data_IF_125827331371
#
_entry.id   IF_125827331371
#
_cell.length_a   1.000
_cell.length_b   1.000
_cell.length_c   1.000
_cell.angle_alpha   90.00
_cell.angle_beta   90.00
_cell.angle_gamma   90.00
#
_symmetry.space_group_name_H-M   'P 1'
#
loop_
_entity.id
_entity.type
_entity.pdbx_description
1 polymer ?
#
# COMPACT_ATOMS: atom_id res chain seq x y z
N UNK A 1 -8.73 -43.26 9.19
CA UNK A 1 -9.79 -42.27 8.43
C UNK A 1 -8.88 -40.76 7.93
N UNK A 2 -7.75 -40.84 8.20
CA UNK A 2 -6.81 -39.39 7.86
C UNK A 2 -6.13 -39.25 6.97
N UNK A 3 -5.17 -40.68 6.04
CA UNK A 3 -4.77 -40.65 4.97
C UNK A 3 -5.43 -40.27 4.06
N UNK A 4 -7.41 -40.74 3.87
CA UNK A 4 -7.37 -40.70 2.33
C UNK A 4 -7.55 -39.19 2.26
N UNK A 5 -8.10 -38.25 3.44
CA UNK A 5 -8.61 -36.67 3.65
C UNK A 5 -6.90 -36.00 2.85
N UNK A 6 -5.74 -36.36 3.57
CA UNK A 6 -4.47 -35.78 3.20
C UNK A 6 -4.30 -35.91 1.63
N UNK A 7 -4.22 -36.99 1.31
CA UNK A 7 -4.07 -37.53 -0.28
C UNK A 7 -5.17 -36.55 -1.09
N UNK A 8 -6.16 -35.71 -0.96
CA UNK A 8 -7.36 -35.36 -1.41
C UNK A 8 -6.93 -33.83 -1.50
N UNK A 9 -6.64 -33.38 -0.12
CA UNK A 9 -6.10 -32.48 -0.22
C UNK A 9 -4.72 -32.12 -0.97
N UNK A 10 -3.79 -32.80 -1.06
CA UNK A 10 -2.49 -32.58 -1.82
C UNK A 10 -2.71 -32.91 -3.51
N UNK A 11 -3.93 -33.54 -4.03
CA UNK A 11 -4.18 -33.96 -5.38
C UNK A 11 -4.88 -32.71 -5.60
N UNK A 12 -5.66 -31.67 -5.16
CA UNK A 12 -6.30 -30.11 -5.15
C UNK A 12 -5.27 -29.79 -5.24
N UNK A 13 -4.54 -29.36 -4.00
CA UNK A 13 -3.65 -28.49 -3.92
C UNK A 13 -2.49 -28.24 -5.46
N UNK A 14 -2.33 -29.33 -5.76
CA UNK A 14 -1.21 -29.43 -6.86
C UNK A 14 -1.92 -29.49 -8.66
N UNK A 15 -3.55 -29.62 -8.69
CA UNK A 15 -4.75 -29.43 -9.66
C UNK A 15 -4.51 -27.99 -9.54
N UNK A 16 -4.96 -27.23 -8.39
CA UNK A 16 -4.76 -25.59 -8.35
C UNK A 16 -3.43 -24.86 -8.90
N UNK A 17 -2.31 -25.68 -8.84
CA UNK A 17 -1.19 -24.92 -9.32
C UNK A 17 -0.69 -24.79 -10.99
N UNK A 18 -1.13 -25.56 -11.10
CA UNK A 18 -1.35 -26.39 -13.15
C UNK A 18 -2.26 -25.38 -13.65
N UNK A 19 -3.24 -24.54 -13.18
CA UNK A 19 -4.61 -23.97 -13.94
C UNK A 19 -4.31 -22.41 -14.04
N UNK A 20 -3.80 -22.17 -13.75
CA UNK A 20 -3.65 -20.30 -13.88
C UNK A 20 -5.01 -20.01 -13.20
N UNK A 21 -5.05 -20.11 -11.47
CA UNK A 21 -5.99 -20.45 -11.29
C UNK A 21 -6.93 -19.00 -10.63
N UNK A 22 -7.73 -19.00 -10.57
CA UNK A 22 -9.01 -18.28 -10.27
C UNK A 22 -9.33 -18.13 -8.60
N UNK A 23 -8.20 -17.80 -8.02
CA UNK A 23 -8.73 -17.43 -6.47
C UNK A 23 -10.04 -16.86 -6.08
N UNK A 24 -10.84 -16.49 -7.08
CA UNK A 24 -12.11 -16.06 -6.69
C UNK A 24 -13.15 -17.15 -6.62
N UNK A 25 -13.12 -17.76 -8.03
CA UNK A 25 -14.03 -19.36 -7.96
C UNK A 25 -13.48 -20.24 -7.01
N UNK A 26 -12.60 -20.72 -6.87
CA UNK A 26 -11.71 -21.38 -5.64
C UNK A 26 -12.51 -21.08 -4.53
N UNK A 27 -12.26 -19.85 -3.83
CA UNK A 27 -12.97 -19.42 -2.60
C UNK A 27 -14.40 -19.91 -2.51
N UNK A 28 -14.95 -19.48 -3.99
CA UNK A 28 -16.30 -19.64 -3.81
C UNK A 28 -16.74 -21.67 -3.59
N UNK A 29 -16.24 -22.45 -4.67
CA UNK A 29 -16.10 -23.45 -4.25
C UNK A 29 -16.13 -23.87 -3.06
N UNK A 30 -15.23 -23.78 -2.44
CA UNK A 30 -14.45 -24.08 -0.95
C UNK A 30 -15.71 -23.54 -0.05
N UNK A 31 -16.13 -22.19 -0.27
CA UNK A 31 -17.50 -21.68 0.36
C UNK A 31 -18.46 -22.38 0.08
N UNK A 32 -18.96 -22.85 -1.08
CA UNK A 32 -19.96 -23.91 -1.55
C UNK A 32 -20.08 -25.16 -0.79
N UNK A 33 -18.94 -25.73 -0.64
CA UNK A 33 -18.72 -27.08 -0.63
C UNK A 33 -18.60 -26.77 1.00
N UNK A 34 -18.10 -26.33 1.84
CA UNK A 34 -18.29 -26.33 3.51
C UNK A 34 -19.74 -26.04 3.71
N UNK A 35 -20.45 -24.83 3.04
CA UNK A 35 -21.55 -24.41 3.36
C UNK A 35 -22.34 -25.80 2.97
N UNK A 36 -22.60 -26.86 2.38
CA UNK A 36 -23.16 -28.05 2.03
C UNK A 36 -23.01 -28.52 3.44
N UNK A 37 -21.63 -29.07 3.61
CA UNK A 37 -21.35 -29.43 5.01
C UNK A 37 -21.78 -29.34 5.96
N UNK A 38 -22.12 -27.80 6.25
CA UNK A 38 -22.67 -27.43 7.37
C UNK A 38 -24.04 -27.25 7.37
N UNK A 39 -24.43 -27.28 6.04
CA UNK A 39 -26.56 -27.69 6.08
C UNK A 39 -26.98 -28.75 6.74
N UNK A 40 -25.97 -29.60 7.25
CA UNK A 40 -26.39 -31.14 8.04
C UNK A 40 -26.09 -30.64 9.51
N UNK A 41 -25.72 -29.67 10.28
CA UNK A 41 -25.03 -29.56 11.21
C UNK A 41 -26.51 -28.45 12.15
N UNK A 42 -27.08 -28.62 12.90
CA UNK A 42 -27.78 -27.70 13.44
C UNK A 42 -27.64 -27.27 14.91
N UNK A 43 -27.61 -26.14 14.77
CA UNK A 43 -27.53 -24.95 16.29
C UNK A 43 -28.58 -24.37 16.56
N UNK A 44 -29.06 -25.32 17.42
CA UNK A 44 -30.70 -24.97 17.78
C UNK A 44 -31.78 -25.05 16.61
N UNK A 45 -32.41 -24.10 16.07
CA UNK A 45 -33.51 -24.42 15.36
C UNK A 45 -32.79 -23.55 14.22
N UNK A 46 -31.57 -23.77 13.87
CA UNK A 46 -31.07 -22.70 12.89
C UNK A 46 -30.20 -24.11 12.09
N UNK A 47 -29.84 -24.22 10.92
CA UNK A 47 -28.70 -24.89 10.55
C UNK A 47 -27.50 -24.00 10.72
N UNK A 48 -26.31 -24.69 10.49
CA UNK A 48 -25.04 -23.43 11.16
C UNK A 48 -24.10 -23.06 10.01
N UNK A 49 -24.93 -23.45 8.34
CA UNK A 49 -24.66 -22.91 7.56
C UNK A 49 -25.57 -21.08 7.87
N UNK A 50 -26.74 -21.32 7.83
CA UNK A 50 -27.08 -19.73 8.22
C UNK A 50 -26.81 -19.22 9.18
N UNK A 51 -25.95 -19.82 9.98
CA UNK A 51 -25.33 -18.55 11.34
C UNK A 51 -24.09 -18.45 10.72
N UNK A 52 -23.62 -18.79 9.76
CA UNK A 52 -21.91 -18.62 8.98
C UNK A 52 -22.72 -17.40 8.27
N UNK A 53 -23.60 -17.79 7.62
CA UNK A 53 -24.15 -16.59 6.32
C UNK A 53 -24.28 -15.49 7.03
N UNK A 54 -24.99 -15.14 8.36
CA UNK A 54 -25.29 -14.36 9.42
C UNK A 54 -23.92 -13.80 9.43
N UNK A 55 -23.20 -14.24 10.02
CA UNK A 55 -21.93 -13.79 10.19
C UNK A 55 -20.93 -13.32 9.50
N UNK A 56 -20.74 -13.48 7.75
CA UNK A 56 -20.74 -13.32 7.03
C UNK A 56 -20.85 -11.65 6.52
N UNK A 57 -22.46 -11.71 6.72
CA UNK A 57 -23.05 -10.21 6.60
C UNK A 57 -22.43 -9.19 7.60
N UNK A 58 -22.54 -9.77 9.12
CA UNK A 58 -21.68 -8.62 9.98
C UNK A 58 -20.34 -8.55 9.91
N UNK A 59 -19.88 -9.17 9.24
CA UNK A 59 -17.91 -9.44 9.22
C UNK A 59 -18.07 -8.46 7.44
N UNK A 60 -18.90 -7.79 7.29
CA UNK A 60 -18.91 -6.95 5.87
C UNK A 60 -18.57 -4.94 6.94
N UNK A 61 -17.63 -4.51 6.90
CA UNK A 61 -16.66 -3.38 7.25
C UNK A 61 -17.39 -2.61 6.80
N UNK A 62 -18.51 -2.04 7.23
CA UNK A 62 -19.14 -0.78 6.36
C UNK A 62 -19.00 0.58 7.34
N UNK A 63 -17.91 1.43 7.02
CA UNK A 63 -18.31 2.75 7.73
C UNK A 63 -19.01 4.45 7.14
N UNK A 64 -19.96 4.82 7.56
CA UNK A 64 -20.64 5.89 6.95
C UNK A 64 -19.59 6.71 6.15
N UNK A 65 -20.23 6.67 4.81
CA UNK A 65 -19.67 7.49 3.75
C UNK A 65 -18.70 7.19 3.06
N UNK A 66 -18.41 5.54 3.14
CA UNK A 66 -16.89 4.77 2.42
C UNK A 66 -17.56 3.74 2.11
N UNK A 67 -17.04 3.06 0.60
CA UNK A 67 -17.46 1.92 0.58
C UNK A 67 -16.19 0.55 1.66
N UNK A 68 -17.61 0.05 1.93
CA UNK A 68 -17.61 -1.40 2.64
C UNK A 68 -16.29 -2.10 1.82
N UNK A 69 -16.26 -3.03 2.60
CA UNK A 69 -15.60 -4.25 1.74
C UNK A 69 -15.68 -5.65 2.59
N UNK A 70 -15.35 -6.84 1.79
CA UNK A 70 -15.59 -8.17 2.57
C UNK A 70 -14.34 -9.21 2.39
N UNK A 71 -14.26 -10.31 2.94
CA UNK A 71 -13.34 -11.09 2.72
C UNK A 71 -13.04 -11.78 0.68
N UNK A 72 -14.40 -11.74 -0.09
CA UNK A 72 -14.73 -12.09 -1.41
C UNK A 72 -14.18 -10.60 -2.01
N UNK A 73 -14.23 -9.41 -1.20
CA UNK A 73 -13.37 -8.13 -1.95
C UNK A 73 -11.86 -8.44 -2.12
N UNK A 74 -11.36 -8.34 -0.71
CA UNK A 74 -10.03 -8.79 -0.79
C UNK A 74 -9.59 -9.89 -1.78
N UNK A 75 -10.36 -10.65 -1.58
CA UNK A 75 -9.44 -12.13 -2.65
C UNK A 75 -9.34 -11.79 -4.01
N UNK A 76 -10.23 -11.09 -4.47
CA UNK A 76 -10.34 -10.73 -5.55
C UNK A 76 -9.64 -9.55 -6.02
N UNK A 77 -9.11 -8.43 -5.20
CA UNK A 77 -8.61 -7.30 -5.31
C UNK A 77 -6.89 -8.11 -5.22
N UNK A 78 -6.83 -8.98 -4.45
CA UNK A 78 -5.58 -9.72 -4.52
C UNK A 78 -5.35 -10.34 -5.84
N UNK A 79 -6.27 -11.34 -6.30
CA UNK A 79 -6.37 -11.85 -7.74
C UNK A 79 -5.93 -10.99 -8.99
N UNK A 80 -7.03 -9.87 -8.86
CA UNK A 80 -6.95 -8.99 -10.13
C UNK A 80 -5.42 -8.13 -10.10
N UNK A 81 -4.70 -8.07 -9.11
CA UNK A 81 -3.35 -7.59 -8.59
C UNK A 81 -3.83 -5.74 -8.45
N UNK A 82 -5.20 -5.73 -7.76
CA UNK A 82 -5.48 -4.08 -7.96
C UNK A 82 -4.99 -3.63 -6.58
N UNK A 83 -3.94 -3.01 -6.81
CA UNK A 83 -2.82 -2.06 -5.88
C UNK A 83 -4.05 -0.72 -5.66
N UNK A 84 -4.70 -0.05 -6.28
CA UNK A 84 -5.36 0.59 -5.36
C UNK A 84 -6.24 0.44 -4.37
N UNK A 85 -6.78 -0.56 -4.83
CA UNK A 85 -8.25 -1.29 -3.77
C UNK A 85 -7.88 -1.62 -2.40
N UNK A 86 -6.40 -2.62 -2.99
CA UNK A 86 -5.55 -3.09 -1.92
C UNK A 86 -5.36 -2.21 -0.73
N UNK A 87 -4.64 -1.42 -1.36
CA UNK A 87 -4.56 0.09 -0.47
C UNK A 87 -5.58 0.73 0.49
N UNK A 88 -6.84 0.78 -0.19
CA UNK A 88 -8.14 1.48 0.46
C UNK A 88 -8.58 0.89 1.13
N UNK A 89 -8.65 -0.67 1.20
CA UNK A 89 -8.45 -2.35 1.87
C UNK A 89 -7.92 -1.49 3.30
N UNK A 90 -6.72 -2.21 3.52
CA UNK A 90 -5.31 -1.91 4.16
C UNK A 90 -5.26 -0.38 5.20
N UNK A 91 -5.95 1.07 4.55
CA UNK A 91 -5.86 2.06 5.23
C UNK A 91 -7.14 1.78 5.57
N UNK A 92 -8.09 1.50 5.43
CA UNK A 92 -9.53 1.32 5.86
C UNK A 92 -9.30 0.27 7.07
N UNK A 93 -8.97 -0.75 7.35
CA UNK A 93 -8.80 -1.72 8.35
C UNK A 93 -7.66 -1.10 8.81
N UNK A 94 -6.83 -0.43 9.05
CA UNK A 94 -6.05 -0.04 9.75
C UNK A 94 -6.61 1.00 10.80
N UNK A 95 -7.94 1.66 10.30
CA UNK A 95 -8.68 3.09 11.24
C UNK A 95 -9.27 2.03 11.74
N UNK A 96 -9.97 0.65 11.22
CA UNK A 96 -11.33 0.02 12.53
C UNK A 96 -11.01 -1.28 13.18
N UNK A 97 -9.95 -2.02 13.06
CA UNK A 97 -9.27 -2.56 13.64
C UNK A 97 -7.69 -2.71 14.39
N UNK A 98 -7.99 -2.25 15.87
CA UNK A 98 -6.64 -2.34 16.46
C UNK A 98 -5.84 -3.72 16.44
N UNK A 99 -5.72 -4.53 16.42
CA UNK A 99 -5.25 -5.62 15.92
C UNK A 99 -3.98 -5.04 14.87
N UNK A 100 -4.65 -4.93 13.45
CA UNK A 100 -4.05 -4.56 12.08
C UNK A 100 -3.38 -3.29 12.49
N UNK A 101 -4.05 -2.52 13.25
CA UNK A 101 -3.41 -1.11 13.33
C UNK A 101 -1.98 -1.38 14.61
N UNK A 102 -2.02 -2.01 15.47
CA UNK A 102 -1.19 -1.94 16.66
C UNK A 102 0.18 -2.66 15.42
N UNK A 103 -0.15 -4.30 14.53
CA UNK A 103 1.00 -4.98 13.89
C UNK A 103 1.58 -3.91 12.88
N UNK A 104 0.90 -3.03 12.30
CA UNK A 104 1.54 -2.20 11.42
C UNK A 104 2.35 -1.23 12.00
N UNK A 105 1.90 -0.85 13.22
CA UNK A 105 2.77 0.39 13.72
C UNK A 105 3.71 -0.45 14.80
N UNK A 106 3.81 -1.71 15.17
CA UNK A 106 5.02 -2.65 15.31
C UNK A 106 5.94 -2.17 14.51
N UNK A 107 5.74 -3.02 13.47
CA UNK A 107 6.96 -2.98 12.16
C UNK A 107 7.46 -1.59 11.57
N UNK A 108 6.35 -0.99 11.78
CA UNK A 108 6.89 0.45 11.21
C UNK A 108 7.52 1.42 12.14
N UNK A 109 7.82 1.20 13.38
CA UNK A 109 8.72 1.90 14.28
C UNK A 109 9.44 0.96 14.95
N UNK A 110 9.95 -0.31 14.66
CA UNK A 110 10.93 -1.35 15.43
C UNK A 110 12.07 -1.05 15.59
N UNK A 111 12.56 -0.31 14.08
CA UNK A 111 14.01 0.42 13.96
C UNK A 111 13.52 1.54 14.39
N UNK A 112 12.80 2.22 15.08
CA UNK A 112 13.19 3.64 15.13
C UNK A 112 14.04 4.17 16.05
N UNK A 113 14.46 3.31 17.14
CA UNK A 113 15.66 3.28 18.34
C UNK A 113 17.14 3.22 18.01
N UNK A 114 16.86 2.06 17.29
CA UNK A 114 18.53 1.49 16.44
C UNK A 114 19.00 1.89 15.61
N UNK A 115 19.33 3.07 15.00
CA UNK A 115 20.02 3.50 14.40
C UNK A 115 21.15 4.56 14.91
N UNK A 116 22.16 4.59 14.17
CA UNK A 116 23.38 5.65 14.65
C UNK A 116 23.80 6.01 12.98
N UNK A 117 24.54 7.50 13.11
CA UNK A 117 25.09 7.69 12.16
C UNK A 117 26.97 7.66 12.37
N UNK A 118 27.51 6.93 11.17
CA UNK A 118 28.94 7.26 11.64
C UNK A 118 29.84 8.41 10.14
N UNK A 119 31.25 8.68 10.44
CA UNK A 119 31.27 8.82 8.98
C UNK A 119 32.25 8.24 8.52
N UNK A 120 32.17 7.93 7.28
CA UNK A 120 32.88 7.04 6.26
C UNK A 120 34.23 7.39 5.91
N UNK A 121 34.86 7.39 6.38
CA UNK A 121 36.60 8.13 5.86
C UNK A 121 36.91 7.50 5.12
N UNK A 122 37.24 7.59 4.11
CA UNK A 122 37.00 7.04 2.86
C UNK A 122 39.08 8.08 2.06
N UNK A 123 39.23 8.89 2.94
CA UNK A 123 40.86 9.33 2.67
C UNK A 123 42.07 9.34 4.05
N UNK A 124 42.49 8.70 4.40
CA UNK A 124 43.60 9.04 5.21
C UNK A 124 44.16 10.74 5.46
N UNK A 125 44.28 11.08 4.03
CA UNK A 125 44.91 12.64 4.26
C UNK A 125 43.98 13.51 4.35
N UNK A 126 42.75 13.46 5.01
CA UNK A 126 42.07 14.47 5.72
C UNK A 126 41.90 14.56 7.00
N UNK A 127 42.49 15.74 7.65
CA UNK A 127 42.64 16.32 8.99
C UNK A 127 41.27 15.78 9.69
N UNK A 128 41.48 15.12 10.84
CA UNK A 128 40.23 14.66 11.48
C UNK A 128 39.51 16.00 12.53
N UNK A 129 39.69 17.14 12.82
CA UNK A 129 39.46 18.04 12.84
C UNK A 129 37.86 18.55 11.87
N UNK A 130 38.80 18.49 10.68
CA UNK A 130 37.65 18.74 9.49
C UNK A 130 36.57 17.76 9.46
N UNK A 131 36.85 16.63 9.56
CA UNK A 131 36.13 15.48 9.52
C UNK A 131 34.98 15.56 10.76
N UNK A 132 35.43 15.85 11.75
CA UNK A 132 34.79 15.92 12.58
C UNK A 132 33.48 17.48 12.93
N UNK A 133 34.02 18.70 12.28
CA UNK A 133 33.41 19.64 11.78
C UNK A 133 32.30 19.14 11.13
N UNK A 134 32.45 18.88 10.03
CA UNK A 134 31.61 18.49 8.98
C UNK A 134 30.67 17.51 9.12
N UNK A 135 30.82 16.48 9.83
CA UNK A 135 30.06 15.32 10.89
C UNK A 135 29.03 16.18 11.50
N UNK A 136 29.74 17.18 12.56
CA UNK A 136 29.05 17.85 13.16
C UNK A 136 27.72 18.65 12.89
N UNK A 137 28.30 19.30 11.42
CA UNK A 137 27.48 20.15 10.82
C UNK A 137 26.37 18.89 9.86
N UNK A 138 26.31 17.51 9.68
CA UNK A 138 25.49 16.89 9.21
C UNK A 138 24.76 16.30 10.03
N UNK A 139 25.11 15.83 11.14
CA UNK A 139 24.09 15.93 12.55
C UNK A 139 23.08 16.58 12.42
N UNK A 140 23.53 17.61 12.88
CA UNK A 140 22.68 18.92 13.29
C UNK A 140 21.59 19.03 12.48
N UNK A 141 22.12 19.13 10.69
CA UNK A 141 21.21 18.84 9.48
C UNK A 141 19.67 17.90 9.80
N UNK A 142 20.78 16.56 10.06
CA UNK A 142 19.47 15.43 10.29
C UNK A 142 18.66 15.24 11.16
N UNK A 143 19.25 16.28 12.27
CA UNK A 143 18.51 16.48 13.64
C UNK A 143 17.23 17.55 13.46
N UNK A 144 17.75 18.72 12.46
CA UNK A 144 16.73 19.50 12.43
C UNK A 144 15.57 19.38 11.31
N UNK A 145 16.00 18.24 10.65
CA UNK A 145 15.05 17.55 9.36
C UNK A 145 14.35 16.35 10.52
N UNK A 146 14.48 15.91 11.24
CA UNK A 146 13.41 15.41 12.08
C UNK A 146 13.51 13.74 11.92
N UNK A 147 15.01 13.31 10.89
CA UNK A 147 15.36 12.08 10.12
C UNK A 147 14.30 10.78 10.92
N UNK A 148 14.67 11.24 11.99
CA UNK A 148 13.78 9.76 12.74
C UNK A 148 12.57 9.69 12.34
N UNK A 149 11.86 10.51 12.47
CA UNK A 149 10.07 11.05 12.46
C UNK A 149 9.64 10.31 10.88
N UNK A 150 10.55 10.99 10.17
CA UNK A 150 10.61 10.58 8.40
C UNK A 150 10.43 9.33 8.41
N UNK A 151 11.74 9.11 8.81
CA UNK A 151 11.76 7.17 8.57
C UNK A 151 10.49 6.42 9.03
N UNK A 152 10.17 6.48 10.08
CA UNK A 152 9.10 6.03 10.85
C UNK A 152 7.60 6.48 9.91
N UNK A 153 7.14 7.51 9.54
CA UNK A 153 6.12 7.84 9.06
C UNK A 153 6.34 7.09 7.58
N UNK A 154 7.36 6.91 6.73
CA UNK A 154 7.93 6.44 5.83
C UNK A 154 7.72 4.92 5.77
N UNK A 155 8.29 4.38 6.77
CA UNK A 155 7.66 3.00 6.67
C UNK A 155 6.55 2.36 7.23
N UNK A 156 5.65 3.48 8.24
CA UNK A 156 4.33 3.19 7.98
C UNK A 156 3.40 2.87 7.12
N UNK A 157 3.88 3.99 5.77
CA UNK A 157 3.31 4.33 4.57
C UNK A 157 3.77 2.88 3.31
N UNK A 158 5.01 3.06 3.58
CA UNK A 158 5.15 1.28 2.65
C UNK A 158 4.20 0.28 3.47
N UNK A 159 4.12 -0.24 4.95
CA UNK A 159 3.83 -1.11 5.02
C UNK A 159 2.19 -1.44 4.75
N UNK A 160 1.72 -0.25 5.03
CA UNK A 160 0.29 0.14 4.45
C UNK A 160 -0.76 0.07 3.50
N UNK A 161 0.47 1.22 2.31
CA UNK A 161 0.33 1.44 0.83
C UNK A 161 1.27 0.07 -0.28
N UNK A 162 1.69 -0.58 0.54
CA UNK A 162 3.21 -1.07 0.00
C UNK A 162 4.10 -0.32 -0.74
N UNK A 163 4.07 0.55 -1.09
CA UNK A 163 5.41 1.39 -1.69
C UNK A 163 4.86 3.03 -0.81
N UNK A 164 6.12 3.86 -1.05
CA UNK A 164 6.13 5.11 -0.99
C UNK A 164 6.99 5.71 -2.02
N UNK A 165 6.32 7.02 -3.02
CA UNK A 165 6.58 7.84 -3.63
C UNK A 165 6.91 9.14 -2.72
N UNK A 166 8.39 10.06 -3.06
CA UNK A 166 8.14 11.42 -2.25
C UNK A 166 9.34 12.08 -3.17
N UNK A 167 9.27 13.22 -3.11
CA UNK A 167 10.07 14.30 -4.20
C UNK A 167 10.80 14.94 -3.13
N UNK A 168 11.85 15.08 -3.07
CA UNK A 168 12.57 15.88 -2.33
C UNK A 168 13.16 17.29 -2.95
N UNK A 169 12.08 18.27 -1.58
CA UNK A 169 12.40 20.01 -2.14
C UNK A 169 13.86 20.33 -1.47
N UNK A 170 15.24 20.72 -2.40
CA UNK A 170 16.14 21.54 -2.17
C UNK A 170 16.01 22.61 -0.86
N UNK A 171 16.40 22.65 -0.02
CA UNK A 171 16.46 23.47 1.33
C UNK A 171 18.09 23.31 1.85
N UNK A 172 18.70 24.47 2.16
CA UNK A 172 19.71 24.38 2.92
C UNK A 172 20.01 24.25 4.21
N UNK A 173 18.58 23.93 5.22
CA UNK A 173 18.87 24.33 6.24
C UNK A 173 18.05 22.99 7.13
N UNK A 174 17.35 22.10 6.14
CA UNK A 174 16.67 20.86 6.48
C UNK A 174 16.17 20.34 5.14
N UNK A 175 15.63 18.92 5.75
CA UNK A 175 15.39 18.09 4.39
C UNK A 175 13.77 18.33 4.72
N UNK A 176 13.46 18.83 3.21
CA UNK A 176 11.95 18.51 2.88
C UNK A 176 11.26 17.32 2.17
N UNK A 177 10.58 16.67 2.81
CA UNK A 177 10.27 15.51 2.12
C UNK A 177 8.86 15.62 1.71
N UNK A 178 8.37 16.57 0.21
CA UNK A 178 6.85 16.32 -0.37
C UNK A 178 6.48 14.91 -0.58
N UNK A 179 5.39 14.10 0.24
CA UNK A 179 4.52 12.95 -0.18
C UNK A 179 3.65 13.05 -1.48
N UNK A 180 4.52 12.17 -2.40
CA UNK A 180 3.09 12.16 -3.16
C UNK A 180 2.33 10.94 -3.44
N UNK A 181 1.03 11.07 -3.75
CA UNK A 181 0.02 10.29 -3.93
C UNK A 181 -0.23 9.24 -4.15
N UNK A 182 0.33 7.58 -3.69
CA UNK A 182 0.88 6.40 -4.19
C UNK A 182 0.41 6.16 -5.73
N UNK A 183 -1.14 6.38 -5.43
CA UNK A 183 -1.79 5.99 -6.85
C UNK A 183 -2.17 6.61 -7.87
N UNK A 184 -1.63 7.85 -7.86
CA UNK A 184 -0.95 8.64 -9.03
C UNK A 184 0.36 8.99 -9.13
N UNK A 185 0.93 7.82 -8.82
CA UNK A 185 2.72 7.67 -9.19
C UNK A 185 2.92 6.60 -9.56
N UNK A 186 3.81 6.13 -10.63
CA UNK A 186 4.46 5.07 -10.78
C UNK A 186 5.69 5.11 -11.29
N UNK A 187 6.66 3.67 -11.34
CA UNK A 187 8.20 3.94 -11.45
C UNK A 187 8.23 2.32 -12.35
N UNK A 188 9.01 2.68 -13.56
CA UNK A 188 9.02 1.30 -14.42
C UNK A 188 10.25 1.19 -14.36
N UNK A 189 11.15 2.14 -14.32
CA UNK A 189 12.26 2.26 -14.86
C UNK A 189 13.62 2.50 -13.56
N UNK A 190 14.76 2.84 -13.39
CA UNK A 190 15.92 3.30 -12.29
C UNK A 190 16.91 4.00 -13.74
N UNK A 191 17.31 4.89 -13.48
CA UNK A 191 18.57 5.10 -14.12
C UNK A 191 19.86 5.85 -13.24
N UNK A 192 20.55 5.12 -13.41
CA UNK A 192 21.65 5.67 -12.31
C UNK A 192 21.34 5.13 -10.90
N UNK A 193 20.91 3.95 -10.74
CA UNK A 193 20.31 3.57 -9.88
C UNK A 193 18.90 4.11 -8.71
N UNK A 194 18.77 5.60 -9.61
CA UNK A 194 17.44 6.56 -9.15
C UNK A 194 16.09 6.49 -9.31
N UNK A 195 15.31 5.85 -8.88
CA UNK A 195 14.04 5.63 -9.25
C UNK A 195 13.12 6.69 -10.29
N UNK A 196 12.81 6.48 -11.33
CA UNK A 196 12.18 7.48 -12.47
C UNK A 196 10.96 7.34 -12.14
N UNK A 197 10.27 8.30 -11.72
CA UNK A 197 8.96 8.41 -11.06
C UNK A 197 8.31 9.07 -11.74
N UNK A 198 7.06 8.48 -12.18
CA UNK A 198 5.70 9.57 -13.18
C UNK A 198 4.64 9.76 -12.90
N UNK A 199 4.62 11.11 -12.06
CA UNK A 199 3.36 11.72 -11.75
C UNK A 199 2.22 11.32 -12.56
N UNK A 200 0.91 11.73 -12.43
CA UNK A 200 -0.57 11.37 -13.18
C UNK A 200 -0.61 12.86 -12.76
N UNK A 201 -0.64 13.81 -13.75
CA UNK A 201 -1.01 15.17 -13.69
C UNK A 201 -2.90 15.41 -13.04
N UNK A 202 -3.77 14.10 -13.39
CA UNK A 202 -5.29 13.98 -13.36
C UNK A 202 -5.51 14.38 -12.01
N UNK A 203 -4.37 14.14 -11.32
CA UNK A 203 -4.35 14.12 -9.86
C UNK A 203 -4.87 15.24 -9.27
N UNK A 204 -4.41 16.63 -9.99
CA UNK A 204 -4.70 17.68 -9.51
C UNK A 204 -6.06 18.27 -10.34
N UNK A 205 -6.66 17.26 -10.82
CA UNK A 205 -8.36 17.47 -11.62
C UNK A 205 -9.33 16.92 -10.62
N UNK A 206 -8.54 15.85 -9.83
CA UNK A 206 -9.65 15.37 -8.54
C UNK A 206 -10.65 16.93 -7.68
N UNK A 207 -9.58 17.87 -7.44
CA UNK A 207 -10.39 18.95 -7.14
C UNK A 207 -11.39 19.74 -7.30
N UNK A 208 -12.31 19.52 -7.88
CA UNK A 208 -13.42 20.21 -8.77
C UNK A 208 -12.69 21.98 -8.85
N UNK A 209 -12.65 22.49 -7.38
CA UNK A 209 -12.88 24.06 -7.25
C UNK A 209 -11.33 24.51 -7.57
N UNK A 210 -11.87 25.18 -8.75
CA UNK A 210 -10.39 25.67 -9.67
C UNK A 210 -9.75 26.99 -8.21
N UNK A 211 -10.15 27.37 -7.42
CA UNK A 211 -9.15 28.19 -6.47
C UNK A 211 -8.33 27.15 -5.36
N UNK A 212 -8.70 25.86 -4.80
CA UNK A 212 -8.91 24.98 -4.27
C UNK A 212 -7.26 24.29 -4.98
N UNK A 213 -7.66 24.27 -6.20
CA UNK A 213 -6.93 23.39 -6.73
C UNK A 213 -5.63 23.94 -6.96
N UNK A 214 -5.72 25.25 -7.26
CA UNK A 214 -4.27 26.60 -7.24
C UNK A 214 -3.98 26.64 -6.40
N UNK A 215 -4.60 26.68 -5.39
CA UNK A 215 -4.17 26.33 -3.75
C UNK A 215 -3.21 25.28 -3.90
N UNK A 216 -3.72 24.15 -4.14
CA UNK A 216 -2.80 22.70 -3.50
C UNK A 216 -1.56 22.46 -4.70
N UNK A 217 -2.23 23.46 -5.82
CA UNK A 217 -0.77 23.08 -6.85
C UNK A 217 0.54 24.04 -6.66
N UNK A 218 0.29 25.02 -5.84
CA UNK A 218 0.71 25.98 -5.25
C UNK A 218 2.10 25.26 -3.97
N UNK A 219 1.24 24.27 -3.20
CA UNK A 219 2.22 23.42 -2.31
C UNK A 219 3.25 22.37 -2.51
N UNK A 220 2.90 22.28 -3.95
CA UNK A 220 3.70 21.38 -4.80
C UNK A 220 5.05 22.30 -5.28
N UNK A 221 6.26 21.79 -5.51
CA UNK A 221 7.24 22.07 -6.26
C UNK A 221 7.27 22.72 -7.77
N UNK A 222 7.93 23.60 -8.09
CA UNK A 222 7.49 24.38 -9.38
C UNK A 222 7.59 23.46 -10.98
N UNK A 223 7.96 22.24 -10.84
CA UNK A 223 8.21 20.92 -11.57
C UNK A 223 6.57 20.54 -12.16
N UNK A 224 6.00 20.47 -10.67
CA UNK A 224 4.78 19.79 -11.15
C UNK A 224 3.62 20.89 -11.74
N UNK A 225 3.68 21.71 -10.93
CA UNK A 225 2.82 23.86 -12.08
C UNK A 225 3.51 23.19 -13.64
N UNK A 226 4.74 23.07 -13.92
CA UNK A 226 5.19 22.94 -15.10
C UNK A 226 4.28 21.80 -15.86
N UNK A 227 4.37 20.33 -15.22
CA UNK A 227 4.05 19.03 -15.68
C UNK A 227 2.13 19.60 -16.28
N UNK A 228 1.49 20.02 -14.63
CA UNK A 228 0.27 20.40 -14.80
C UNK A 228 -0.09 21.37 -16.21
N UNK A 229 0.84 22.71 -16.52
CA UNK A 229 0.55 23.33 -17.51
C UNK A 229 0.51 22.75 -19.05
N UNK A 230 1.47 21.86 -18.80
CA UNK A 230 1.94 21.29 -20.58
C UNK A 230 0.98 19.93 -20.60
N UNK A 231 0.34 19.73 -19.59
CA UNK A 231 -0.89 18.54 -19.75
C UNK A 231 -2.07 19.29 -19.94
N UNK A 232 -2.44 20.03 -19.29
CA UNK A 232 -3.72 21.11 -20.04
C UNK A 232 -3.82 21.76 -21.06
N UNK A 233 -2.48 22.12 -22.13
CA UNK A 233 -2.12 22.32 -22.96
C UNK A 233 -2.22 21.36 -23.96
N UNK A 234 -2.58 19.95 -23.43
CA UNK A 234 -2.13 18.52 -24.72
C UNK A 234 -0.86 18.38 -24.96
N UNK A 235 0.07 19.03 -24.20
CA UNK A 235 1.40 18.29 -24.78
C UNK A 235 2.43 17.29 -24.39
N UNK A 236 1.63 16.80 -23.05
CA UNK A 236 2.11 15.37 -22.45
C UNK A 236 1.85 14.54 -23.61
N UNK A 237 2.77 13.67 -24.24
CA UNK A 237 2.76 12.94 -25.19
C UNK A 237 2.17 11.16 -24.87
N UNK A 238 1.00 10.66 -25.18
CA UNK A 238 0.75 9.11 -24.32
C UNK A 238 1.78 7.96 -24.82
N UNK A 239 2.40 6.97 -24.44
CA UNK A 239 2.88 6.36 -24.65
C UNK A 239 2.63 5.41 -26.03
N UNK A 240 1.56 5.65 -25.84
CA UNK A 240 0.61 4.87 -27.26
C UNK A 240 0.44 5.63 -28.82
N UNK A 241 1.21 7.13 -28.42
CA UNK A 241 1.18 8.24 -29.22
C UNK A 241 2.52 7.33 -29.95
N UNK A 242 3.73 6.98 -28.91
CA UNK A 242 5.19 7.27 -29.73
C UNK A 242 4.97 5.49 -30.56
N UNK A 243 4.11 4.72 -30.40
CA UNK A 243 3.55 3.27 -30.88
C UNK A 243 2.69 3.78 -32.57
N UNK A 244 2.50 5.00 -32.27
CA UNK A 244 1.46 5.47 -33.87
C UNK A 244 -0.09 4.77 -33.94
N UNK A 245 -0.25 4.50 -32.86
CA UNK A 245 -1.50 4.32 -32.35
C UNK A 245 -2.38 5.22 -31.17
N UNK A 246 -3.35 6.07 -31.63
CA UNK A 246 -4.78 7.27 -30.94
C UNK A 246 -3.59 7.89 -30.30
N UNK A 247 -4.28 9.50 -30.54
CA UNK A 247 -4.19 10.47 -30.15
C UNK A 247 -4.28 10.84 -28.78
N UNK A 248 -4.49 10.23 -28.03
CA UNK A 248 -5.20 10.41 -26.58
C UNK A 248 -3.68 11.09 -25.85
N UNK A 249 -4.19 12.28 -25.29
CA UNK A 249 -3.43 13.56 -24.31
C UNK A 249 -2.78 12.64 -23.44
N UNK A 250 -1.29 12.34 -23.25
CA UNK A 250 -0.98 11.70 -21.92
C UNK A 250 -1.18 12.38 -20.99
N UNK A 251 -1.22 12.04 -19.78
CA UNK A 251 -1.55 13.02 -18.33
C UNK A 251 -0.11 12.59 -17.47
N UNK A 252 0.52 11.61 -17.35
CA UNK A 252 1.64 11.02 -17.33
C UNK A 252 3.28 11.82 -17.12
N UNK A 253 3.97 12.99 -16.22
CA UNK A 253 4.76 13.67 -16.05
C UNK A 253 5.86 13.27 -15.59
N UNK A 254 7.23 12.62 -16.16
CA UNK A 254 8.33 12.70 -15.58
C UNK A 254 8.79 13.67 -14.82
N UNK A 255 9.20 13.07 -13.58
CA UNK A 255 9.70 14.10 -12.22
C UNK A 255 11.01 13.87 -13.05
N UNK A 256 12.22 15.06 -12.19
CA UNK A 256 13.57 14.62 -12.15
C UNK A 256 13.91 13.82 -11.46
N UNK A 257 14.56 12.76 -11.76
CA UNK A 257 14.98 11.76 -10.71
C UNK A 257 15.85 12.07 -9.74
N UNK A 258 16.75 13.33 -9.74
CA UNK A 258 17.46 13.36 -8.86
C UNK A 258 17.35 13.82 -7.88
N UNK A 259 15.74 14.61 -7.23
CA UNK A 259 14.57 14.71 -6.45
C UNK A 259 13.84 13.57 -5.78
N UNK A 260 14.03 12.54 -6.78
CA UNK A 260 12.91 11.25 -6.42
C UNK A 260 13.10 10.25 -5.83
N UNK A 261 12.21 9.91 -4.71
CA UNK A 261 12.48 8.82 -3.96
C UNK A 261 11.30 7.89 -3.79
N UNK A 262 11.52 6.50 -4.33
CA UNK A 262 10.38 5.06 -3.77
C UNK A 262 11.41 4.91 -2.84
N UNK A 263 10.42 4.01 -1.95
CA UNK A 263 10.57 2.67 -1.10
C UNK A 263 9.55 1.92 -0.65
N UNK A 264 9.79 1.04 -1.60
CA UNK A 264 9.02 -0.63 -1.14
C UNK A 264 10.35 -1.37 -0.61
N UNK A 265 8.62 -2.34 0.06
CA UNK A 265 9.49 -4.01 0.68
C UNK A 265 9.56 -5.01 -0.69
N UNK A 266 8.53 -4.89 -1.14
CA UNK A 266 8.55 -5.66 -2.04
C UNK A 266 8.17 -5.59 -3.78
N UNK A 267 8.77 -6.35 -4.45
CA UNK A 267 8.55 -5.40 -5.88
C UNK A 267 7.32 -5.44 -6.42
N UNK A 268 5.83 -6.25 -5.66
CA UNK A 268 4.27 -6.10 -6.17
C UNK A 268 3.84 -4.86 -5.53
N UNK A 269 5.05 -4.00 -4.99
CA UNK A 269 4.47 -2.87 -4.42
C UNK A 269 2.89 -3.18 -3.77
N UNK A 270 2.40 -4.30 -2.92
CA UNK A 270 1.49 -4.36 -2.04
C UNK A 270 1.65 -4.54 -0.76
N UNK A 271 0.76 -3.60 -0.16
CA UNK A 271 0.30 -3.73 1.32
C UNK A 271 0.75 -5.17 2.01
N UNK A 272 1.79 -5.12 3.13
CA UNK A 272 2.48 -6.32 3.49
C UNK A 272 1.61 -7.28 4.34
N UNK A 273 0.64 -6.42 5.26
CA UNK A 273 0.05 -7.32 5.68
C UNK A 273 -1.83 -7.31 4.91
N UNK A 274 -2.22 -6.91 4.19
CA UNK A 274 -3.35 -7.14 2.94
C UNK A 274 -3.35 -8.56 2.95
N UNK A 275 -3.00 -9.51 3.29
CA UNK A 275 -3.61 -11.18 2.86
C UNK A 275 -3.93 -11.48 4.08
N UNK A 276 -3.35 -10.97 5.80
CA UNK A 276 -3.71 -11.58 7.01
C UNK A 276 -5.40 -10.75 7.29
N UNK A 277 -5.64 -9.80 6.95
CA UNK A 277 -7.06 -8.75 6.83
C UNK A 277 -7.66 -10.28 7.18
N UNK A 278 -7.82 -11.00 6.26
CA UNK A 278 -9.20 -12.20 6.17
C UNK A 278 -9.12 -12.83 7.63
N UNK A 279 -7.88 -13.52 7.68
CA UNK A 279 -7.66 -14.35 8.55
C UNK A 279 -8.44 -13.63 10.32
N UNK A 280 -7.75 -11.98 10.05
CA UNK A 280 -8.00 -10.99 11.67
C UNK A 280 -9.83 -10.67 11.65
N UNK A 281 -10.31 -11.08 10.61
CA UNK A 281 -11.94 -11.26 10.36
C UNK A 281 -12.40 -12.23 11.32
N UNK A 282 -11.64 -13.45 10.65
CA UNK A 282 -12.19 -14.60 11.25
C UNK A 282 -11.88 -14.76 12.93
N UNK A 283 -11.06 -14.49 13.24
CA UNK A 283 -10.85 -14.18 14.53
C UNK A 283 -12.24 -13.10 15.58
N UNK A 284 -12.06 -12.14 14.61
CA UNK A 284 -12.86 -11.23 14.99
C UNK A 284 -15.05 -12.27 15.19
N UNK A 285 -14.78 -12.60 14.26
CA UNK A 285 -15.96 -13.24 14.09
C UNK A 285 -15.86 -14.50 15.19
N UNK A 286 -15.06 -15.36 15.12
CA UNK A 286 -15.30 -15.95 16.18
C UNK A 286 -15.37 -15.75 17.73
N UNK A 287 -14.68 -14.54 18.03
CA UNK A 287 -15.12 -14.07 19.34
C UNK A 287 -16.09 -13.54 19.84
N UNK A 288 -17.00 -12.56 18.32
CA UNK A 288 -18.53 -12.90 18.47
C UNK A 288 -19.18 -13.74 18.70
N UNK A 289 -18.86 -15.05 18.54
CA UNK A 289 -20.05 -16.38 18.52
C UNK A 289 -19.61 -16.69 19.73
N UNK A 290 -18.42 -16.71 20.55
CA UNK A 290 -18.36 -16.82 22.00
C UNK A 290 -18.36 -15.63 22.91
N UNK A 291 -18.92 -15.00 22.54
CA UNK A 291 -19.69 -14.16 23.43
C UNK A 291 -21.39 -14.15 23.18
N UNK A 292 -21.68 -14.57 22.20
CA UNK A 292 -23.19 -14.93 21.82
C UNK A 292 -23.71 -16.19 22.55
N UNK A 293 -22.57 -17.21 22.60
CA UNK A 293 -22.78 -18.72 23.76
C UNK A 293 -22.84 -17.88 25.14
N UNK A 294 -22.51 -17.24 25.23
CA UNK A 294 -21.82 -16.77 27.31
C UNK A 294 -23.27 -16.20 27.52
N UNK A 295 -24.24 -15.34 26.44
CA UNK A 295 -25.72 -15.32 26.74
C UNK A 295 -26.41 -15.45 26.80
#
# INVERSE_FOLDING_TARGET
MDNQTQTLNQVRAEEIHNKGFDMTDSYREYRTAVANEYKKVKVGNRSLNDVILDLDYYQKINIPGQKGFCKADIYKAIADHDLPELRRISNLFYSVNGIYERTCNYFAFLYRYDWYVAPEILDDTVKEEKILKDFSKTLNYLDSSYIKKICGDISLKVIKEGCYYGYIVPSNDHLILQDLPVNFCRSRYSVDNMPVIEFNMKFFDTFHDINYRMKVLKLFPDEFAKGYMLYKQGKLKSEESVLGRDSTIGSWYMLDPQYCVKFNLNNDDMPLFVSSIPAIMDLDAAQELDRKKQM
#
